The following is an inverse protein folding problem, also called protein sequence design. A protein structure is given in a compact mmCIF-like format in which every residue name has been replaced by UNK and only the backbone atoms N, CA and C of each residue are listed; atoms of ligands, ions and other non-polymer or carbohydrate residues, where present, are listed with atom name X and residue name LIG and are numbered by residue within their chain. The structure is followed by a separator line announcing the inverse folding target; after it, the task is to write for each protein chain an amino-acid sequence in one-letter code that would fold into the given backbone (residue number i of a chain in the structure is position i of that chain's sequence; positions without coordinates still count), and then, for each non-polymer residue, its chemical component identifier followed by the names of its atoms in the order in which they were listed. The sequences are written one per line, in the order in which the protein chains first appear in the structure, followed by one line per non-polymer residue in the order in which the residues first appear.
data_IF_264828876599
#
_entry.id   IF_264828876599
#
_cell.length_a   1.000
_cell.length_b   1.000
_cell.length_c   1.000
_cell.angle_alpha   90.00
_cell.angle_beta   90.00
_cell.angle_gamma   90.00
#
_symmetry.space_group_name_H-M   'P 1'
#
loop_
_entity.id
_entity.type
_entity.pdbx_description
1 polymer ?
#
# COMPACT_ATOMS: atom_id res chain seq x y z
N UNK A 1 -19.36 -7.01 22.51
CA UNK A 1 -17.59 -6.99 23.35
C UNK A 1 -16.92 -7.68 22.56
N UNK A 2 -17.41 -8.40 21.18
CA UNK A 2 -15.86 -8.99 20.53
C UNK A 2 -15.10 -8.26 19.48
N UNK A 3 -16.07 -7.40 18.84
CA UNK A 3 -15.82 -6.91 17.72
C UNK A 3 -15.03 -5.27 18.66
N UNK A 4 -15.06 -4.90 19.86
CA UNK A 4 -14.28 -3.58 20.30
C UNK A 4 -12.60 -4.60 20.80
N UNK A 5 -12.86 -5.87 20.69
CA UNK A 5 -11.39 -6.79 21.10
C UNK A 5 -10.62 -6.60 19.49
N UNK A 6 -11.38 -7.40 18.63
CA UNK A 6 -10.59 -7.18 17.12
C UNK A 6 -10.07 -6.09 16.87
N UNK A 7 -11.18 -5.22 17.27
CA UNK A 7 -10.25 -3.46 16.45
C UNK A 7 -8.45 -3.38 17.55
N UNK A 8 -8.87 -3.34 18.97
CA UNK A 8 -7.69 -3.31 19.50
C UNK A 8 -6.58 -4.23 19.53
N UNK A 9 -7.29 -5.55 18.20
CA UNK A 9 -6.18 -6.71 18.11
C UNK A 9 -5.42 -5.52 16.56
N UNK A 10 -5.99 -5.69 15.59
CA UNK A 10 -5.79 -5.07 14.65
C UNK A 10 -5.45 -3.80 14.69
N UNK A 11 -5.64 -2.71 15.39
CA UNK A 11 -4.35 -1.74 16.04
C UNK A 11 -2.99 -1.89 16.99
N UNK A 12 -3.06 -2.69 17.35
CA UNK A 12 -2.03 -3.68 18.06
C UNK A 12 -0.97 -4.31 16.76
N UNK A 13 -1.79 -4.93 15.67
CA UNK A 13 -1.07 -5.39 14.41
C UNK A 13 -0.23 -4.27 13.71
N UNK A 14 -1.09 -3.00 13.67
CA UNK A 14 -0.30 -1.76 12.86
C UNK A 14 0.46 -1.80 13.69
N UNK A 15 0.38 -0.94 15.38
CA UNK A 15 1.67 -0.66 15.40
C UNK A 15 2.89 -1.38 15.74
N UNK A 16 2.79 -2.91 15.34
CA UNK A 16 3.78 -3.81 15.45
C UNK A 16 4.56 -3.94 13.92
N UNK A 17 3.69 -3.23 12.86
CA UNK A 17 4.43 -3.37 11.52
C UNK A 17 5.01 -2.06 11.19
N UNK A 18 4.38 -1.20 11.94
CA UNK A 18 5.10 0.01 12.48
C UNK A 18 6.90 0.30 13.18
N UNK A 19 6.59 -0.87 14.01
CA UNK A 19 8.13 -1.03 14.82
C UNK A 19 9.07 -1.84 13.93
N UNK A 20 8.40 -2.76 12.67
CA UNK A 20 8.93 -3.43 11.72
C UNK A 20 9.12 -4.90 12.48
N UNK A 21 8.40 -5.13 13.55
CA UNK A 21 7.82 -6.42 14.08
C UNK A 21 6.99 -7.07 13.16
N UNK A 22 6.98 -7.86 12.30
CA UNK A 22 6.00 -7.98 11.41
C UNK A 22 5.00 -9.24 12.01
N UNK A 23 6.26 -10.47 12.93
CA UNK A 23 6.04 -11.61 13.79
C UNK A 23 4.76 -11.18 14.05
N UNK A 24 5.08 -10.78 15.22
CA UNK A 24 4.26 -9.74 16.48
C UNK A 24 2.57 -9.26 15.62
N UNK A 25 2.95 -8.79 14.33
CA UNK A 25 1.74 -8.23 13.95
C UNK A 25 0.71 -9.44 13.29
N UNK A 26 1.61 -10.26 12.60
CA UNK A 26 1.06 -11.59 12.12
C UNK A 26 -0.08 -12.75 13.26
N UNK A 27 0.39 -12.67 14.63
CA UNK A 27 -0.70 -13.06 15.81
C UNK A 27 -1.97 -11.94 16.27
N UNK A 28 -1.72 -10.72 15.71
CA UNK A 28 -2.45 -9.87 16.53
C UNK A 28 -3.67 -9.80 15.15
N UNK A 29 -3.03 -10.00 14.03
CA UNK A 29 -4.09 -9.59 12.98
C UNK A 29 -4.76 -11.16 12.78
N UNK A 30 -4.01 -12.33 12.80
CA UNK A 30 -4.94 -13.62 12.97
C UNK A 30 -5.97 -13.39 14.76
N UNK A 31 -5.38 -13.28 15.60
CA UNK A 31 -6.21 -12.79 16.85
C UNK A 31 -7.63 -11.63 16.57
N UNK A 32 -7.07 -10.67 15.31
CA UNK A 32 -8.51 -9.77 15.00
C UNK A 32 -9.00 -10.51 14.23
N UNK A 33 -8.81 -11.61 13.18
CA UNK A 33 -9.56 -12.03 12.49
C UNK A 33 -10.47 -12.96 13.11
N UNK A 34 -10.30 -14.01 14.09
CA UNK A 34 -10.47 -15.06 14.98
C UNK A 34 -11.59 -14.36 15.86
N UNK A 35 -11.76 -12.82 16.37
CA UNK A 35 -13.06 -12.47 16.86
C UNK A 35 -13.71 -11.92 16.11
N UNK A 36 -13.79 -11.80 14.97
CA UNK A 36 -14.68 -10.98 14.11
C UNK A 36 -15.65 -12.06 13.57
N UNK A 37 -17.21 -12.34 13.58
CA UNK A 37 -18.33 -12.90 12.68
C UNK A 37 -17.93 -13.10 11.26
N UNK A 38 -18.19 -14.83 10.94
CA UNK A 38 -17.80 -14.76 9.56
C UNK A 38 -18.29 -13.73 8.71
N UNK A 39 -19.22 -12.75 8.71
CA UNK A 39 -19.38 -11.47 7.90
C UNK A 39 -18.84 -10.27 8.91
N UNK A 40 -17.81 -10.33 8.47
CA UNK A 40 -17.17 -9.37 9.67
C UNK A 40 -16.36 -8.14 8.69
N UNK A 41 -17.27 -7.81 7.78
CA UNK A 41 -17.41 -6.88 6.72
C UNK A 41 -15.92 -6.73 6.23
N UNK A 42 -16.05 -5.09 6.12
CA UNK A 42 -14.57 -4.40 5.46
C UNK A 42 -13.51 -4.67 6.37
N UNK A 43 -13.65 -4.83 8.01
CA UNK A 43 -12.54 -4.67 8.73
C UNK A 43 -11.50 -6.54 8.69
N UNK A 44 -12.53 -7.29 8.68
CA UNK A 44 -12.19 -8.53 8.17
C UNK A 44 -11.42 -8.72 6.97
N UNK A 45 -11.74 -7.84 5.89
CA UNK A 45 -10.52 -8.19 4.86
C UNK A 45 -9.53 -7.01 5.08
N UNK A 46 -9.94 -6.14 5.86
CA UNK A 46 -8.71 -5.52 6.30
C UNK A 46 -7.78 -6.25 6.91
N UNK A 47 -8.12 -6.88 7.89
CA UNK A 47 -7.25 -7.64 8.75
C UNK A 47 -6.55 -8.62 7.91
N UNK A 48 -7.28 -9.75 7.07
CA UNK A 48 -6.59 -10.91 6.41
C UNK A 48 -5.46 -10.01 5.37
N UNK A 49 -5.47 -8.75 4.61
CA UNK A 49 -5.33 -8.07 3.86
C UNK A 49 -3.59 -7.43 4.51
N UNK A 50 -3.51 -7.27 5.99
CA UNK A 50 -2.61 -6.77 6.71
C UNK A 50 -2.04 -8.35 6.96
N UNK A 51 -2.80 -9.30 7.08
CA UNK A 51 -2.06 -10.97 7.80
C UNK A 51 -1.26 -10.98 6.42
N UNK A 52 -2.02 -11.03 5.57
CA UNK A 52 -1.13 -11.21 3.84
C UNK A 52 0.40 -11.02 4.00
N UNK A 53 0.01 -9.25 4.08
CA UNK A 53 1.08 -8.64 4.18
C UNK A 53 2.40 -9.07 4.74
N UNK A 54 1.99 -9.33 6.66
CA UNK A 54 2.72 -9.53 7.68
C UNK A 54 3.48 -11.41 6.84
N UNK A 55 2.94 -11.69 6.42
CA UNK A 55 2.85 -13.55 6.28
C UNK A 55 4.35 -13.49 5.40
N UNK A 56 4.19 -12.55 4.18
CA UNK A 56 5.36 -12.44 2.90
C UNK A 56 6.35 -11.49 3.82
N UNK A 57 6.17 -10.85 4.79
CA UNK A 57 7.72 -10.02 5.32
C UNK A 57 7.92 -11.37 6.43
N UNK A 58 7.75 -11.73 7.50
CA UNK A 58 8.09 -12.53 8.34
C UNK A 58 8.13 -14.06 7.98
N UNK A 59 7.73 -14.28 6.79
CA UNK A 59 7.48 -15.94 6.24
C UNK A 59 8.04 -16.10 4.71
N UNK A 60 8.34 -17.51 4.12
CA UNK A 60 8.63 -18.13 3.15
C UNK A 60 7.53 -18.03 2.17
N UNK A 61 6.00 -17.73 3.22
CA UNK A 61 4.80 -18.27 2.37
C UNK A 61 4.27 -17.53 1.73
N UNK A 62 5.09 -16.87 0.77
CA UNK A 62 4.91 -15.71 -0.42
C UNK A 62 3.48 -15.89 -1.52
N UNK A 63 3.24 -17.44 -1.86
CA UNK A 63 2.05 -17.42 -2.39
C UNK A 63 0.78 -17.51 -1.68
N UNK A 64 0.77 -17.82 -0.79
CA UNK A 64 -0.35 -17.95 -0.09
C UNK A 64 -0.41 -16.34 0.63
N UNK A 65 0.18 -15.96 1.23
CA UNK A 65 0.13 -13.98 0.84
C UNK A 65 -0.39 -12.94 0.19
N UNK A 66 0.10 -13.51 -0.91
CA UNK A 66 -0.65 -13.23 -2.37
C UNK A 66 -1.77 -13.76 -2.12
N UNK A 67 -2.72 -14.52 -2.27
CA UNK A 67 -3.31 -15.15 -2.61
C UNK A 67 -4.88 -14.75 -1.54
N UNK A 68 -4.02 -14.30 -0.10
CA UNK A 68 -4.81 -13.34 0.89
C UNK A 68 -5.13 -12.29 0.28
N UNK A 69 -4.02 -11.33 -0.35
CA UNK A 69 -4.15 -10.05 -0.53
C UNK A 69 -4.69 -9.79 -1.77
N UNK A 70 -4.65 -10.81 -3.06
CA UNK A 70 -5.71 -10.75 -3.68
C UNK A 70 -7.38 -11.05 -3.41
N UNK A 71 -7.49 -11.91 -2.73
CA UNK A 71 -8.77 -12.45 -2.08
C UNK A 71 -9.59 -11.04 -1.46
N UNK A 72 -9.01 -10.40 -0.84
CA UNK A 72 -9.12 -9.05 -0.47
C UNK A 72 -9.15 -8.10 -1.11
N UNK A 73 -8.69 -7.74 -2.12
CA UNK A 73 -8.79 -6.41 -2.81
C UNK A 73 -9.71 -7.29 -4.37
N UNK A 74 -10.12 -8.39 -4.16
CA UNK A 74 -11.39 -8.68 -4.66
C UNK A 74 -12.75 -8.51 -4.00
N UNK A 75 -12.85 -8.31 -2.71
CA UNK A 75 -13.98 -8.46 -1.59
C UNK A 75 -14.09 -7.24 -1.17
N UNK A 76 -13.13 -6.63 -1.59
CA UNK A 76 -13.62 -4.50 -1.53
C UNK A 76 -12.68 -4.05 -2.29
N UNK A 77 -12.98 -4.22 -3.23
CA UNK A 77 -12.41 -3.52 -4.59
C UNK A 77 -11.52 -1.71 -4.46
N UNK A 78 -12.40 -1.03 -3.40
CA UNK A 78 -12.56 0.56 -3.46
C UNK A 78 -11.58 1.12 -2.72
N UNK A 79 -10.82 -0.38 -1.49
CA UNK A 79 -10.27 0.33 -0.51
C UNK A 79 -8.31 0.38 -0.98
N UNK A 80 -7.79 1.71 -0.97
CA UNK A 80 -6.51 2.02 -1.51
C UNK A 80 -5.81 1.04 -0.83
N UNK A 81 -6.00 1.03 0.58
CA UNK A 81 -4.57 0.07 1.17
C UNK A 81 -4.72 -1.34 1.45
N UNK A 82 -5.61 -1.87 0.46
CA UNK A 82 -5.23 -3.50 0.09
C UNK A 82 -4.50 -3.70 -1.05
N UNK A 83 -4.34 -2.45 -1.60
CA UNK A 83 -3.47 -2.42 -3.27
C UNK A 83 -2.64 -2.51 -2.82
N UNK A 84 -2.13 -1.61 -1.60
CA UNK A 84 -0.81 -1.49 -1.24
C UNK A 84 -0.13 -2.25 -0.34
N UNK A 85 -0.69 -3.05 0.07
CA UNK A 85 -0.04 -4.73 0.60
C UNK A 85 -0.14 -5.09 -0.63
N UNK A 86 -1.25 -5.93 -1.22
CA UNK A 86 -1.28 -6.52 -2.41
C UNK A 86 0.82 -6.23 -3.07
N UNK A 87 0.75 -4.45 -3.48
CA UNK A 87 1.56 -4.48 -3.92
C UNK A 87 3.25 -4.35 -3.41
N UNK A 88 3.16 -4.82 -2.16
CA UNK A 88 3.98 -4.72 -1.33
C UNK A 88 4.85 -6.80 -1.10
N UNK A 89 3.30 -6.94 -1.46
CA UNK A 89 3.80 -8.88 -1.49
C UNK A 89 4.20 -8.71 -2.88
N UNK A 90 3.67 -8.38 -3.55
CA UNK A 90 4.27 -8.59 -5.17
C UNK A 90 5.91 -8.10 -4.92
N UNK A 91 6.57 -7.13 -4.64
CA UNK A 91 7.80 -6.65 -4.49
C UNK A 91 8.33 -7.96 -3.69
N UNK A 92 7.86 -7.86 -3.11
CA UNK A 92 8.60 -9.11 -1.91
C UNK A 92 8.84 -10.53 -2.67
N UNK A 93 7.87 -10.81 -3.47
CA UNK A 93 8.01 -11.84 -4.46
C UNK A 93 8.75 -11.48 -6.00
N UNK A 94 9.52 -10.01 -5.91
CA UNK A 94 10.40 -9.91 -7.05
C UNK A 94 9.71 -9.16 -8.21
N UNK A 95 8.10 -9.55 -8.55
CA UNK A 95 7.20 -8.99 -9.30
C UNK A 95 7.22 -7.72 -9.30
N UNK A 96 8.26 -7.08 -9.93
CA UNK A 96 8.33 -5.44 -9.91
C UNK A 96 6.93 -4.97 -11.25
N UNK A 97 6.70 -5.50 -11.85
CA UNK A 97 5.60 -5.43 -12.64
C UNK A 97 4.27 -5.08 -12.37
N UNK A 98 4.13 -6.60 -11.51
CA UNK A 98 2.47 -7.01 -11.17
C UNK A 98 2.75 -5.65 -9.74
N UNK A 99 3.28 -5.33 -9.30
CA UNK A 99 3.51 -4.70 -7.75
C UNK A 99 3.27 -3.28 -8.16
N UNK A 100 3.74 -2.52 -9.84
CA UNK A 100 3.81 -1.62 -9.79
C UNK A 100 2.09 -1.38 -10.82
N UNK A 101 1.54 -2.32 -11.64
CA UNK A 101 0.04 -2.36 -11.68
C UNK A 101 -0.82 -2.41 -10.99
N UNK A 102 -0.64 -2.77 -9.58
CA UNK A 102 -1.54 -3.53 -8.53
C UNK A 102 -1.13 -1.14 -7.83
N UNK A 103 -0.36 -0.42 -7.69
CA UNK A 103 0.30 0.76 -6.63
C UNK A 103 -1.01 1.27 -7.75
N UNK A 104 -0.54 1.23 -8.86
CA UNK A 104 -1.04 2.47 -9.77
C UNK A 104 -2.97 2.38 -10.04
N UNK A 105 -3.04 1.10 -9.63
CA UNK A 105 -5.11 0.77 -9.66
C UNK A 105 -5.25 1.67 -8.59
N UNK A 106 -4.26 1.11 -7.10
CA UNK A 106 -4.73 2.03 -5.77
C UNK A 106 -4.89 3.65 -6.07
N UNK A 107 -3.96 3.75 -6.81
CA UNK A 107 -3.86 5.13 -6.93
C UNK A 107 -4.90 5.81 -7.85
N UNK A 108 -5.59 4.91 -8.86
CA UNK A 108 -6.94 5.43 -9.44
C UNK A 108 -8.10 5.67 -8.35
N UNK A 109 -7.80 5.22 -7.37
CA UNK A 109 -9.25 5.38 -6.43
C UNK A 109 -8.94 6.14 -4.81
N UNK A 110 -7.37 6.69 -4.89
CA UNK A 110 -6.87 7.89 -4.00
C UNK A 110 -5.69 8.10 -4.72
N UNK A 111 -5.75 9.28 -5.57
CA UNK A 111 -4.46 9.66 -6.02
C UNK A 111 -3.27 10.28 -5.16
N UNK A 112 -3.92 10.58 -3.94
CA UNK A 112 -3.24 11.19 -3.11
C UNK A 112 -2.78 10.37 -2.08
N UNK A 113 -2.93 9.12 -2.03
CA UNK A 113 -2.72 8.05 -0.95
C UNK A 113 -1.01 8.01 -0.81
N UNK A 114 -0.69 8.37 0.75
CA UNK A 114 0.74 8.30 0.70
C UNK A 114 1.53 7.92 0.79
N UNK A 115 0.91 6.34 0.65
CA UNK A 115 1.69 5.08 1.16
C UNK A 115 1.86 4.45 -0.11
N UNK A 116 0.93 4.45 -1.41
CA UNK A 116 1.26 4.21 -2.89
C UNK A 116 1.87 5.06 -3.61
N UNK A 117 1.96 6.30 -3.26
CA UNK A 117 3.06 7.22 -4.02
C UNK A 117 4.54 7.13 -3.71
N UNK A 118 4.50 6.71 -2.25
CA UNK A 118 5.77 6.80 -1.75
C UNK A 118 6.21 4.96 -2.40
N UNK A 119 5.56 4.13 -1.92
CA UNK A 119 6.29 2.74 -2.68
C UNK A 119 6.27 3.04 -4.23
N UNK A 120 5.32 3.67 -5.05
CA UNK A 120 6.07 4.07 -6.36
C UNK A 120 6.94 4.48 -6.70
N UNK A 121 7.44 5.63 -5.39
CA UNK A 121 8.77 6.61 -5.63
C UNK A 121 9.50 5.72 -5.17
N UNK A 122 9.80 4.47 -4.53
CA UNK A 122 10.93 3.48 -4.05
C UNK A 122 10.88 2.25 -5.15
N UNK A 123 9.63 2.27 -5.45
CA UNK A 123 10.23 1.40 -6.34
C UNK A 123 10.52 1.57 -7.70
N UNK A 124 11.16 2.74 -7.62
CA UNK A 124 12.24 3.37 -8.82
C UNK A 124 11.74 3.57 -10.04
N UNK A 125 11.11 4.41 -10.67
CA UNK A 125 10.98 4.19 -12.09
C UNK A 125 12.14 4.93 -13.01
N UNK A 126 13.08 4.22 -12.98
CA UNK A 126 14.23 4.33 -13.97
C UNK A 126 13.86 4.54 -15.49
N UNK A 127 14.08 5.84 -16.46
CA UNK A 127 13.27 6.54 -17.19
C UNK A 127 13.24 5.29 -18.46
N UNK A 128 13.40 4.73 -18.61
CA UNK A 128 13.77 3.37 -20.23
C UNK A 128 12.59 2.46 -20.21
N UNK A 129 11.70 1.78 -19.40
CA UNK A 129 10.76 0.51 -19.97
C UNK A 129 9.37 0.89 -19.57
N UNK A 130 9.02 1.54 -18.56
CA UNK A 130 7.72 1.55 -18.36
C UNK A 130 6.35 2.00 -18.91
N UNK A 131 7.22 3.07 -19.16
CA UNK A 131 6.29 4.49 -20.15
C UNK A 131 6.24 4.36 -21.48
N UNK A 132 7.08 3.81 -22.36
CA UNK A 132 6.93 3.40 -23.61
C UNK A 132 6.34 2.69 -23.77
N UNK A 133 5.49 1.54 -23.22
CA UNK A 133 4.53 1.27 -23.65
C UNK A 133 3.04 1.10 -23.49
N UNK A 134 2.86 2.54 -22.95
CA UNK A 134 1.90 3.40 -22.85
C UNK A 134 1.58 4.23 -23.68
N UNK A 135 0.55 4.44 -24.30
CA UNK A 135 -0.09 5.96 -24.71
C UNK A 135 -0.06 7.07 -24.27
N UNK A 136 0.32 8.08 -24.73
CA UNK A 136 0.72 8.94 -24.12
C UNK A 136 -0.92 9.80 -23.61
N UNK A 137 -1.83 9.07 -23.81
CA UNK A 137 -2.96 9.54 -23.25
C UNK A 137 -3.75 8.74 -22.39
N UNK A 138 -3.22 7.80 -22.00
CA UNK A 138 -3.30 6.69 -21.09
C UNK A 138 -3.43 7.79 -19.63
N UNK A 139 -4.90 7.51 -19.24
CA UNK A 139 -5.09 7.55 -17.55
C UNK A 139 -3.44 7.69 -16.53
N UNK A 140 -2.87 6.65 -16.17
CA UNK A 140 -1.38 6.13 -15.83
C UNK A 140 -0.33 7.80 -16.36
N UNK A 141 -0.24 7.83 -17.65
CA UNK A 141 0.22 9.28 -17.64
C UNK A 141 0.04 10.70 -17.65
N UNK A 142 -1.48 10.19 -17.20
CA UNK A 142 -1.53 11.53 -16.65
C UNK A 142 -1.82 11.52 -15.07
N UNK A 143 -1.78 10.78 -14.10
CA UNK A 143 -1.52 10.31 -12.57
C UNK A 143 -0.14 10.71 -12.54
N UNK A 144 0.72 9.93 -13.33
CA UNK A 144 2.27 9.98 -13.12
C UNK A 144 2.53 11.35 -13.42
N UNK A 145 2.09 12.04 -14.74
CA UNK A 145 2.77 13.94 -14.46
C UNK A 145 1.68 14.80 -13.48
N UNK A 146 0.69 14.20 -13.00
CA UNK A 146 0.49 15.18 -11.95
C UNK A 146 1.24 15.01 -10.46
N UNK A 147 1.82 13.45 -10.04
CA UNK A 147 2.81 13.22 -9.39
C UNK A 147 4.07 13.88 -9.93
N UNK A 148 4.37 13.85 -10.70
CA UNK A 148 5.78 14.95 -11.05
C UNK A 148 5.33 16.39 -10.57
N UNK A 149 4.16 16.71 -11.20
CA UNK A 149 4.04 18.09 -11.29
C UNK A 149 3.83 18.90 -9.62
N UNK A 150 3.19 17.21 -8.85
CA UNK A 150 3.34 17.60 -7.32
C UNK A 150 4.10 17.60 -6.51
N UNK A 151 5.33 16.61 -7.12
CA UNK A 151 6.67 16.46 -6.28
C UNK A 151 7.88 17.64 -6.76
N UNK A 152 7.45 18.40 -8.35
CA UNK A 152 8.85 19.33 -8.33
C UNK A 152 7.71 20.87 -7.82
N UNK A 153 7.00 20.67 -7.38
CA UNK A 153 6.29 22.19 -6.92
C UNK A 153 7.03 22.57 -4.96
N UNK A 154 8.34 21.99 -5.24
CA UNK A 154 8.96 22.61 -3.93
C UNK A 154 8.98 24.30 -3.52
N UNK A 155 8.62 24.50 -2.61
CA UNK A 155 8.42 26.08 -2.22
C UNK A 155 9.87 26.63 -3.07
N UNK A 156 9.89 27.76 -3.83
CA UNK A 156 11.12 27.81 -4.10
C UNK A 156 11.29 29.48 -2.91
N UNK A 157 12.67 28.71 -1.66
CA UNK A 157 13.22 29.65 -0.65
C UNK A 157 13.06 31.15 -1.45
N UNK A 158 12.48 31.61 -1.01
CA UNK A 158 12.34 33.33 -1.54
C UNK A 158 13.83 33.39 -0.49
N UNK A 159 15.17 33.76 -1.00
CA UNK A 159 16.24 34.40 -0.40
C UNK A 159 15.75 35.89 -0.40
N UNK A 160 15.43 36.56 1.03
CA UNK A 160 15.55 37.60 1.24
C UNK A 160 16.69 37.92 1.14
N UNK A 161 16.68 39.01 0.23
CA UNK A 161 17.86 40.25 -0.22
C UNK A 161 17.99 41.17 1.16
N UNK A 162 19.08 40.58 1.92
CA UNK A 162 19.59 42.18 2.98
C UNK A 162 19.33 43.39 2.50
N UNK A 163 18.53 44.56 2.83
CA UNK A 163 18.74 46.09 2.48
C UNK A 163 20.12 46.19 3.48
N UNK A 164 20.77 46.54 2.40
CA UNK A 164 22.15 47.79 2.60
C UNK A 164 21.28 48.80 3.15
N UNK A 165 22.56 49.54 4.24
CA UNK A 165 21.87 50.83 5.20
C UNK A 165 23.01 51.58 4.32
#
# INVERSE_FOLDING_TARGET
MSTRRAERAFEKGLQSIARGDFLAALGFFEASMALLPANGGTHAVAAMSYYGLCLACATDRLPEARDLCEAAVEAVPEDPDLYLNLGRVCERQEDREHAFRTYVRGLRLNPRHPGLVEALRRLGFRRRSVVGFLPRDHAVNRVLGSLRAALQRRPRRRTRRPKAA
#
